data_IF_412107301999
#
_entry.id   IF_412107301999
#
_cell.length_a   1.000
_cell.length_b   1.000
_cell.length_c   1.000
_cell.angle_alpha   90.00
_cell.angle_beta   90.00
_cell.angle_gamma   90.00
#
_symmetry.space_group_name_H-M   'P 1'
#
loop_
_entity.id
_entity.type
_entity.pdbx_description
1 polymer ?
#
# COMPACT_ATOMS: atom_id res chain seq x y z
N UNK A 1 18.51 19.07 30.34
CA UNK A 1 17.32 19.15 31.23
C UNK A 1 17.26 17.46 31.50
N UNK A 2 17.73 16.47 30.83
CA UNK A 2 17.73 15.69 30.75
C UNK A 2 18.38 14.76 31.98
N UNK A 3 18.25 13.99 32.77
CA UNK A 3 18.86 13.11 34.59
C UNK A 3 19.54 12.15 33.59
N UNK A 4 20.98 11.97 35.03
CA UNK A 4 22.04 10.95 34.42
C UNK A 4 20.80 9.74 34.23
N UNK A 5 21.48 9.01 33.63
CA UNK A 5 20.71 7.38 33.04
C UNK A 5 19.29 7.27 32.54
N UNK A 6 18.79 8.62 31.92
CA UNK A 6 17.96 8.65 31.47
C UNK A 6 17.31 7.88 30.02
N UNK A 7 16.36 7.93 29.87
CA UNK A 7 16.08 7.14 28.55
C UNK A 7 15.36 8.12 27.70
N UNK A 8 15.41 8.25 26.43
CA UNK A 8 15.54 8.67 25.45
C UNK A 8 14.58 8.17 24.12
N UNK A 9 13.70 8.11 23.77
CA UNK A 9 12.98 7.59 22.39
C UNK A 9 12.62 8.75 21.43
N UNK A 10 13.10 8.80 20.12
CA UNK A 10 12.85 9.97 19.68
C UNK A 10 13.54 10.07 17.56
N UNK A 11 13.42 10.74 17.43
CA UNK A 11 14.39 11.63 15.92
C UNK A 11 15.71 11.60 16.71
N UNK A 12 16.70 10.92 16.06
CA UNK A 12 18.35 11.30 16.55
C UNK A 12 18.92 11.55 15.63
N UNK A 13 19.03 10.84 14.62
CA UNK A 13 20.18 11.11 13.11
C UNK A 13 21.04 11.11 13.55
N UNK A 14 21.39 10.05 14.20
CA UNK A 14 23.19 9.91 14.65
C UNK A 14 24.02 10.21 14.52
N UNK A 15 23.90 10.16 12.48
CA UNK A 15 25.03 10.26 11.90
C UNK A 15 25.18 11.72 11.34
N UNK A 16 24.38 12.80 11.74
CA UNK A 16 24.20 14.31 11.49
C UNK A 16 24.47 14.84 12.49
N UNK A 17 23.91 14.22 13.61
CA UNK A 17 23.83 15.09 15.03
C UNK A 17 24.91 14.30 16.53
N UNK A 18 26.40 14.28 16.09
CA UNK A 18 27.55 13.65 16.69
C UNK A 18 28.05 14.67 18.36
N UNK A 19 27.43 16.06 17.79
CA UNK A 19 27.72 16.60 19.44
C UNK A 19 26.32 16.07 20.12
N UNK A 20 24.98 16.26 19.49
CA UNK A 20 23.81 15.71 20.74
C UNK A 20 24.20 14.41 21.12
N UNK A 21 24.58 13.43 20.41
CA UNK A 21 24.82 12.10 21.09
C UNK A 21 25.98 12.01 21.91
N UNK A 22 26.59 12.91 21.69
CA UNK A 22 28.53 12.97 22.45
C UNK A 22 27.71 13.37 24.18
N UNK A 23 26.66 14.31 24.08
CA UNK A 23 26.06 15.02 25.27
C UNK A 23 25.53 14.08 25.62
N UNK A 24 24.75 13.47 25.09
CA UNK A 24 23.71 12.44 25.59
C UNK A 24 24.63 11.02 26.24
N UNK A 25 25.41 10.69 25.68
CA UNK A 25 26.61 9.93 26.39
C UNK A 25 27.09 10.06 27.58
N UNK A 26 27.59 11.55 27.78
CA UNK A 26 28.07 12.14 29.27
C UNK A 26 27.15 11.47 30.07
N UNK A 27 25.99 11.96 29.84
CA UNK A 27 24.52 11.45 30.81
C UNK A 27 24.17 10.37 31.14
N UNK A 28 25.16 9.55 30.68
CA UNK A 28 24.86 7.82 30.34
C UNK A 28 23.55 7.54 30.21
N UNK A 29 22.95 7.86 29.39
CA UNK A 29 21.76 8.00 28.60
C UNK A 29 21.78 6.75 27.93
N UNK A 30 20.31 5.98 28.27
CA UNK A 30 20.01 4.95 26.98
C UNK A 30 18.85 5.67 26.20
N UNK A 31 19.28 5.38 24.17
CA UNK A 31 18.86 6.33 23.52
C UNK A 31 18.17 5.21 22.36
N UNK A 32 17.38 5.50 21.88
CA UNK A 32 16.53 4.99 20.88
C UNK A 32 16.27 5.85 19.65
N UNK A 33 16.93 5.62 18.51
CA UNK A 33 16.52 6.59 17.41
C UNK A 33 15.11 5.76 16.28
N UNK A 34 13.90 6.68 16.58
CA UNK A 34 13.04 6.34 15.67
C UNK A 34 13.35 6.25 14.35
N UNK A 35 14.38 7.33 13.99
CA UNK A 35 14.71 7.33 12.32
C UNK A 35 15.77 5.68 12.08
N UNK A 36 15.96 5.03 13.12
CA UNK A 36 17.38 3.79 12.64
C UNK A 36 16.86 2.55 13.05
N UNK A 37 15.51 2.15 12.71
CA UNK A 37 14.79 1.45 13.52
C UNK A 37 14.99 0.64 12.04
N UNK A 38 15.12 -0.89 12.19
CA UNK A 38 15.66 -1.75 11.33
C UNK A 38 14.64 -1.73 10.14
N UNK A 39 14.31 -1.91 8.62
CA UNK A 39 13.09 -2.24 7.30
C UNK A 39 13.10 -3.75 7.31
N UNK A 40 12.66 -4.08 8.95
CA UNK A 40 12.43 -5.64 8.67
C UNK A 40 10.88 -5.63 8.69
N UNK A 41 10.27 -6.73 8.18
CA UNK A 41 8.73 -6.90 8.39
C UNK A 41 8.37 -7.03 9.84
N UNK A 42 8.85 -7.68 11.02
CA UNK A 42 8.44 -7.66 12.79
C UNK A 42 8.72 -5.76 12.86
N UNK A 43 9.59 -5.07 12.24
CA UNK A 43 9.71 -3.48 12.54
C UNK A 43 8.71 -2.66 11.92
N UNK A 44 8.25 -3.07 10.66
CA UNK A 44 7.23 -2.35 9.80
C UNK A 44 6.01 -1.42 11.04
N UNK A 45 5.33 -2.07 11.86
CA UNK A 45 4.43 -1.29 12.99
C UNK A 45 5.76 -0.12 13.57
N UNK A 46 6.78 -0.22 13.64
CA UNK A 46 7.25 1.04 13.99
C UNK A 46 8.38 1.85 12.98
N UNK A 47 8.17 1.88 11.77
CA UNK A 47 8.88 2.47 11.04
C UNK A 47 7.96 3.88 10.73
N UNK A 48 8.82 4.67 11.57
CA UNK A 48 7.95 6.02 11.56
C UNK A 48 8.43 7.14 10.60
N UNK A 49 9.71 6.51 9.66
CA UNK A 49 9.94 6.97 8.62
C UNK A 49 8.87 7.25 8.00
N UNK A 50 8.60 5.78 7.67
CA UNK A 50 7.53 5.70 6.12
C UNK A 50 6.16 6.57 6.46
N UNK A 51 5.81 6.20 8.01
CA UNK A 51 4.41 7.01 8.26
C UNK A 51 4.66 8.73 7.82
N UNK A 52 5.54 8.89 8.21
CA UNK A 52 5.92 10.54 8.03
C UNK A 52 6.16 10.85 6.45
N UNK A 53 6.94 10.25 5.95
CA UNK A 53 6.74 10.16 4.38
C UNK A 53 5.05 10.55 3.90
N UNK A 54 4.92 8.96 4.48
CA UNK A 54 3.30 9.27 3.53
C UNK A 54 2.30 10.64 3.88
N UNK A 55 2.33 10.57 4.91
CA UNK A 55 1.76 12.56 5.53
C UNK A 55 2.32 13.16 4.61
N UNK A 56 3.77 13.27 4.33
CA UNK A 56 5.01 14.50 3.42
C UNK A 56 4.36 14.33 2.24
N UNK A 57 3.66 12.93 1.47
CA UNK A 57 3.41 13.05 0.05
C UNK A 57 1.74 13.09 0.04
N UNK A 58 1.13 13.33 0.69
CA UNK A 58 -0.40 13.95 0.80
C UNK A 58 0.17 15.22 0.73
N UNK A 59 0.16 15.96 1.63
CA UNK A 59 0.50 17.08 1.99
C UNK A 59 1.38 17.99 1.12
N UNK A 60 2.24 17.69 0.36
CA UNK A 60 3.20 18.06 -0.87
C UNK A 60 1.49 18.38 -2.15
N UNK A 61 0.78 17.57 -2.34
CA UNK A 61 -0.25 17.76 -3.40
C UNK A 61 -1.47 18.68 -2.59
N UNK A 62 -1.57 18.99 -1.42
CA UNK A 62 -2.30 20.03 -0.56
C UNK A 62 -1.45 21.64 -0.85
N UNK A 63 -0.52 21.50 -0.79
CA UNK A 63 0.43 22.70 -1.10
C UNK A 63 0.71 23.07 -2.49
N UNK A 64 0.66 21.92 -3.70
CA UNK A 64 0.77 22.33 -4.50
C UNK A 64 -0.63 22.71 -5.10
N UNK A 65 -1.83 22.30 -4.88
CA UNK A 65 -3.24 22.48 -4.76
C UNK A 65 -3.35 23.78 -4.40
N UNK A 66 -2.72 24.35 -3.64
CA UNK A 66 -2.94 25.69 -2.65
C UNK A 66 -2.39 27.01 -3.09
N UNK A 67 -1.53 26.54 -4.10
CA UNK A 67 -0.64 27.07 -5.04
C UNK A 67 -0.98 27.01 -6.11
N UNK A 68 -1.87 26.32 -6.76
CA UNK A 68 -1.92 25.98 -8.34
C UNK A 68 -3.37 27.12 -8.22
N UNK A 69 -3.13 27.71 -9.44
CA UNK A 69 -4.55 28.73 -9.48
C UNK A 69 -5.36 28.49 -10.82
N UNK A 70 -5.74 26.73 -11.26
CA UNK A 70 -6.52 26.47 -11.61
C UNK A 70 -7.20 24.88 -10.92
N UNK A 71 -8.07 24.33 -11.67
CA UNK A 71 -8.69 23.24 -10.81
C UNK A 71 -8.04 21.63 -11.20
N UNK A 72 -7.70 21.12 -9.86
CA UNK A 72 -7.24 19.53 -10.28
C UNK A 72 -8.08 18.61 -11.26
N UNK A 73 -9.19 18.56 -11.04
CA UNK A 73 -10.01 18.04 -11.49
C UNK A 73 -10.72 18.12 -12.94
N UNK A 74 -11.40 18.24 -14.15
CA UNK A 74 -11.98 18.29 -14.78
C UNK A 74 -13.18 18.82 -14.94
N UNK A 75 -13.25 20.04 -15.33
CA UNK A 75 -14.95 20.63 -14.98
C UNK A 75 -15.52 21.00 -16.13
N UNK A 76 -17.06 20.99 -15.87
CA UNK A 76 -18.12 21.43 -17.42
C UNK A 76 -18.23 22.91 -16.79
N UNK A 77 -18.45 24.19 -16.98
CA UNK A 77 -18.83 25.61 -17.00
C UNK A 77 -19.74 25.63 -17.84
N UNK A 78 -20.65 26.96 -17.69
CA UNK A 78 -21.42 27.44 -18.71
C UNK A 78 -20.51 28.48 -19.10
N UNK A 79 -18.74 28.79 -19.26
CA UNK A 79 -18.18 29.05 -19.88
C UNK A 79 -17.20 28.21 -21.27
N UNK A 80 -17.71 26.67 -20.49
CA UNK A 80 -16.69 25.87 -21.25
C UNK A 80 -16.51 24.60 -20.13
N UNK A 81 -15.07 24.46 -20.99
CA UNK A 81 -14.51 22.91 -20.27
C UNK A 81 -13.31 23.15 -19.85
N UNK A 82 -12.85 22.42 -18.99
CA UNK A 82 -11.74 22.90 -18.47
C UNK A 82 -11.06 21.35 -18.33
N UNK A 83 -10.12 21.12 -18.46
CA UNK A 83 -9.05 20.18 -18.72
C UNK A 83 -8.91 19.36 -17.43
N UNK A 84 -8.53 18.40 -16.78
CA UNK A 84 -7.77 18.26 -15.80
C UNK A 84 -6.60 18.78 -15.50
N UNK A 85 -6.07 18.96 -14.21
CA UNK A 85 -4.42 19.22 -14.37
C UNK A 85 -3.81 18.22 -14.34
N UNK A 86 -2.36 18.02 -14.98
CA UNK A 86 -1.56 16.74 -14.89
C UNK A 86 -0.39 17.26 -14.21
N UNK A 87 0.03 16.17 -13.70
CA UNK A 87 0.86 16.21 -12.77
C UNK A 87 1.88 14.80 -12.83
N UNK A 88 3.65 15.37 -12.30
CA UNK A 88 3.86 14.46 -12.62
C UNK A 88 4.70 14.46 -11.14
N UNK A 89 4.80 12.98 -10.53
CA UNK A 89 5.52 12.65 -9.43
C UNK A 89 6.87 11.79 -9.88
N UNK A 90 7.67 12.40 -9.49
CA UNK A 90 9.16 11.69 -9.44
C UNK A 90 9.82 10.75 -7.56
N UNK A 91 9.67 9.51 -8.10
CA UNK A 91 9.76 8.72 -6.89
C UNK A 91 8.74 8.33 -6.63
N UNK A 92 8.62 7.03 -6.33
CA UNK A 92 7.13 6.44 -6.55
C UNK A 92 7.71 5.01 -5.08
N UNK A 93 7.95 5.91 -4.05
CA UNK A 93 8.60 5.20 -2.60
C UNK A 93 7.21 5.85 -1.96
N UNK A 94 7.09 5.84 -0.50
CA UNK A 94 5.72 5.90 0.42
C UNK A 94 5.18 7.07 -0.02
N UNK A 95 6.42 8.19 0.14
CA UNK A 95 5.58 9.12 -0.17
C UNK A 95 4.93 9.97 -1.49
N UNK A 96 5.82 9.59 -2.85
CA UNK A 96 4.91 9.30 -4.06
C UNK A 96 3.93 8.51 -4.24
N UNK A 97 4.31 7.72 -3.78
CA UNK A 97 2.66 6.66 -4.05
C UNK A 97 1.71 7.62 -2.89
N UNK A 98 1.64 8.26 -1.75
CA UNK A 98 0.91 8.91 -1.26
C UNK A 98 0.50 10.11 -1.93
N UNK A 99 1.05 10.79 -2.97
CA UNK A 99 1.23 11.91 -3.56
C UNK A 99 -0.14 11.71 -4.46
N UNK A 100 0.71 10.49 -5.49
CA UNK A 100 -0.23 9.87 -6.50
C UNK A 100 -1.66 9.19 -6.15
N UNK A 101 -2.11 9.10 -4.72
CA UNK A 101 -3.39 8.49 -4.37
C UNK A 101 -3.96 10.10 -4.21
N UNK A 102 -3.45 10.61 -3.45
CA UNK A 102 -3.79 12.22 -2.92
C UNK A 102 -4.48 13.18 -5.07
N UNK A 103 -3.18 13.23 -5.59
CA UNK A 103 -3.24 13.90 -6.72
C UNK A 103 -4.63 13.06 -7.57
N UNK A 104 -4.79 12.00 -8.03
CA UNK A 104 -5.52 11.66 -8.60
C UNK A 104 -6.85 11.57 -7.71
N UNK A 105 -7.61 11.99 -6.40
CA UNK A 105 -8.17 11.62 -5.54
C UNK A 105 -9.14 13.54 -5.54
N UNK A 106 -8.21 13.96 -6.17
CA UNK A 106 -8.40 15.26 -6.48
C UNK A 106 -9.04 15.47 -8.05
N UNK A 107 -9.00 14.30 -8.65
CA UNK A 107 -9.32 14.70 -10.25
C UNK A 107 -8.09 14.78 -10.94
N UNK A 108 -7.10 14.69 -10.93
CA UNK A 108 -5.65 15.11 -11.75
C UNK A 108 -5.43 13.87 -12.69
N UNK A 109 -5.15 13.74 -13.94
CA UNK A 109 -4.00 13.09 -14.20
C UNK A 109 -3.23 13.04 -14.31
N UNK A 110 -2.49 11.91 -13.65
CA UNK A 110 -1.35 11.71 -12.63
C UNK A 110 -0.27 11.08 -13.65
N UNK A 111 0.97 11.43 -13.71
CA UNK A 111 1.95 10.53 -13.99
C UNK A 111 3.23 10.22 -13.26
N UNK A 112 3.88 8.85 -13.34
CA UNK A 112 4.90 9.07 -12.04
C UNK A 112 6.04 8.31 -12.96
N UNK A 113 7.42 8.65 -12.21
CA UNK A 113 8.60 8.12 -12.71
C UNK A 113 9.48 7.36 -11.37
N UNK A 114 9.64 6.28 -11.71
CA UNK A 114 10.69 5.65 -10.65
C UNK A 114 11.60 4.82 -11.22
N UNK A 115 13.33 4.85 -11.29
CA UNK A 115 13.74 3.72 -11.54
C UNK A 115 14.25 2.54 -11.38
N UNK A 116 13.01 2.09 -10.53
CA UNK A 116 13.51 0.52 -10.07
C UNK A 116 11.75 0.19 -10.86
N UNK A 117 11.86 -0.88 -11.36
CA UNK A 117 10.37 -1.79 -11.89
C UNK A 117 9.65 -2.38 -10.96
N UNK A 118 9.87 -2.49 -10.12
CA UNK A 118 8.83 -3.17 -9.01
C UNK A 118 7.74 -2.24 -8.83
N UNK A 119 8.16 -0.82 -8.80
CA UNK A 119 7.10 0.33 -8.69
C UNK A 119 6.01 0.08 -9.62
N UNK A 120 5.97 0.03 -10.74
CA UNK A 120 5.52 0.12 -11.60
C UNK A 120 3.70 -0.30 -11.62
N UNK A 121 3.57 -1.85 -10.93
CA UNK A 121 2.47 -2.28 -10.78
C UNK A 121 1.65 -1.59 -9.33
N UNK A 122 2.09 -1.38 -8.45
CA UNK A 122 2.24 -0.24 -7.53
C UNK A 122 1.37 1.19 -7.84
N UNK A 123 2.05 1.91 -8.90
CA UNK A 123 1.91 3.36 -9.50
C UNK A 123 0.18 2.95 -10.52
N UNK A 124 0.09 1.83 -11.37
CA UNK A 124 -0.44 1.56 -12.15
C UNK A 124 -1.90 1.19 -11.34
N UNK A 125 -1.93 0.52 -10.06
CA UNK A 125 -2.91 0.43 -9.05
C UNK A 125 -3.32 1.14 -8.76
N UNK A 126 -2.57 1.99 -8.64
CA UNK A 126 -3.49 3.49 -8.19
C UNK A 126 -4.15 4.34 -9.14
N UNK A 127 -3.75 4.10 -10.34
CA UNK A 127 -4.55 4.36 -11.81
C UNK A 127 -3.91 6.12 -12.26
N UNK A 128 -2.71 5.73 -12.19
CA UNK A 128 -1.51 6.56 -12.17
C UNK A 128 -0.87 5.88 -13.68
N UNK A 129 -0.55 6.47 -15.01
CA UNK A 129 0.66 6.20 -15.94
C UNK A 129 1.68 6.51 -15.50
N UNK A 130 2.52 5.16 -15.70
CA UNK A 130 4.05 5.09 -15.30
C UNK A 130 5.10 4.97 -16.60
N UNK A 131 5.75 6.34 -16.39
CA UNK A 131 6.65 6.89 -17.42
C UNK A 131 7.99 5.91 -17.16
N UNK A 132 8.41 5.57 -18.27
CA UNK A 132 9.86 4.39 -18.51
C UNK A 132 10.81 5.11 -19.70
N UNK A 133 11.72 4.65 -18.89
CA UNK A 133 13.03 5.77 -20.41
C UNK A 133 13.40 3.78 -20.29
N UNK A 134 13.59 4.23 -22.28
CA UNK A 134 13.68 3.40 -23.12
C UNK A 134 15.34 2.44 -22.71
N UNK A 135 15.55 1.91 -21.55
CA UNK A 135 16.79 1.70 -20.95
C UNK A 135 16.52 0.63 -19.98
N UNK A 136 17.04 -0.71 -20.87
CA UNK A 136 17.04 -1.72 -19.82
C UNK A 136 17.97 -2.09 -18.57
N UNK A 137 18.00 -1.14 -17.37
CA UNK A 137 18.61 -0.96 -16.58
C UNK A 137 17.72 -1.29 -15.33
N UNK A 138 18.05 -2.32 -14.17
CA UNK A 138 17.21 -2.76 -12.92
C UNK A 138 17.74 -1.17 -11.96
N UNK A 139 16.53 -0.28 -11.35
CA UNK A 139 17.61 0.24 -10.52
C UNK A 139 17.05 0.17 -8.53
N UNK A 140 16.70 -1.41 -8.69
CA UNK A 140 16.77 -1.78 -7.48
C UNK A 140 17.84 -1.69 -6.64
N UNK A 141 17.68 -0.92 -5.24
CA UNK A 141 18.68 -1.04 -4.73
C UNK A 141 18.57 -1.71 -3.05
N UNK A 142 19.35 -1.90 -2.18
CA UNK A 142 19.39 -2.31 -0.69
C UNK A 142 18.57 -1.20 -0.29
N UNK A 143 17.00 -2.04 0.93
CA UNK A 143 16.64 -1.37 1.74
C UNK A 143 15.39 -0.52 1.36
N UNK A 144 14.93 -0.99 -0.06
CA UNK A 144 13.72 -0.30 -0.79
C UNK A 144 14.35 1.36 -1.58
N UNK A 145 15.51 1.82 -1.76
CA UNK A 145 16.19 2.84 -2.61
C UNK A 145 16.74 2.43 -3.58
N UNK A 146 16.50 3.62 -4.16
CA UNK A 146 17.65 3.30 -5.51
C UNK A 146 18.76 3.16 -5.77
N UNK A 147 19.08 2.44 -6.69
CA UNK A 147 20.76 2.29 -6.77
C UNK A 147 21.49 3.69 -7.77
N UNK A 148 22.73 4.14 -7.73
CA UNK A 148 23.65 4.67 -8.34
C UNK A 148 22.56 4.13 -10.14
N UNK A 149 22.55 4.55 -11.34
CA UNK A 149 22.01 4.27 -12.52
C UNK A 149 23.01 4.58 -13.05
N UNK A 150 23.83 4.09 -14.61
CA UNK A 150 24.28 4.65 -15.17
C UNK A 150 24.28 6.10 -15.64
N UNK A 151 24.76 6.65 -16.40
CA UNK A 151 25.50 8.09 -17.06
C UNK A 151 24.40 8.38 -18.27
N UNK A 152 24.38 6.80 -19.18
CA UNK A 152 23.66 7.04 -20.09
C UNK A 152 21.95 6.72 -19.60
N UNK A 153 21.39 6.30 -18.44
CA UNK A 153 20.12 5.87 -18.00
C UNK A 153 19.87 7.35 -17.80
N UNK A 154 21.18 8.30 -16.83
CA UNK A 154 20.47 9.45 -15.84
C UNK A 154 20.39 10.74 -17.10
N UNK A 155 20.88 10.56 -18.39
CA UNK A 155 21.00 11.43 -19.61
C UNK A 155 19.34 11.22 -20.41
N UNK A 156 19.27 9.66 -20.01
CA UNK A 156 17.41 9.69 -20.75
C UNK A 156 16.81 10.01 -20.01
N UNK A 157 16.47 9.52 -18.50
CA UNK A 157 15.89 10.35 -17.68
C UNK A 157 15.80 11.68 -17.43
N UNK A 158 16.87 12.75 -17.61
CA UNK A 158 16.81 13.84 -17.40
C UNK A 158 15.85 14.35 -18.94
N UNK A 159 16.36 14.00 -20.00
CA UNK A 159 15.74 14.14 -21.09
C UNK A 159 13.97 13.97 -20.97
N UNK A 160 13.55 12.77 -20.61
CA UNK A 160 12.40 12.52 -20.33
C UNK A 160 11.66 13.31 -19.49
N UNK A 161 12.43 13.58 -18.41
CA UNK A 161 12.04 15.05 -17.64
C UNK A 161 12.03 16.34 -17.96
N UNK A 162 12.62 16.98 -18.90
CA UNK A 162 12.28 18.11 -19.76
C UNK A 162 11.12 18.21 -20.74
N UNK A 163 10.85 16.58 -21.36
CA UNK A 163 9.52 16.74 -22.50
C UNK A 163 8.57 16.80 -21.16
N UNK A 164 8.21 16.41 -20.00
CA UNK A 164 7.13 15.92 -19.51
C UNK A 164 6.78 18.05 -18.78
N UNK A 165 7.94 18.20 -18.22
CA UNK A 165 7.72 19.87 -17.87
C UNK A 165 7.29 20.73 -18.93
N UNK A 166 7.19 20.66 -20.08
CA UNK A 166 6.85 21.18 -20.97
C UNK A 166 4.82 20.76 -21.12
N UNK A 167 4.56 19.76 -20.71
CA UNK A 167 3.54 19.01 -20.73
C UNK A 167 2.29 18.88 -18.78
N UNK A 168 3.04 18.75 -18.11
CA UNK A 168 2.54 19.04 -17.15
C UNK A 168 2.75 20.42 -16.19
N UNK A 169 1.01 20.51 -15.52
CA UNK A 169 1.02 21.51 -14.49
C UNK A 169 1.70 21.83 -13.13
N UNK A 170 2.06 20.44 -12.69
CA UNK A 170 2.54 20.40 -11.68
C UNK A 170 3.56 19.17 -11.56
N UNK A 171 4.85 19.38 -10.82
CA UNK A 171 5.80 18.42 -10.83
C UNK A 171 5.99 17.96 -9.15
N UNK A 172 5.91 16.95 -8.77
CA UNK A 172 5.99 16.95 -7.18
C UNK A 172 7.55 15.68 -7.06
N UNK A 173 8.40 16.08 -6.57
CA UNK A 173 9.81 15.58 -6.35
C UNK A 173 9.99 14.67 -5.02
N UNK A 174 10.46 13.58 -4.86
CA UNK A 174 10.28 12.65 -3.73
C UNK A 174 12.23 11.62 -3.60
N UNK A 175 12.78 11.99 -4.78
CA UNK A 175 13.96 11.49 -4.61
C UNK A 175 14.84 11.78 -3.37
N UNK A 176 14.92 11.02 -2.87
CA UNK A 176 16.06 11.15 -1.48
C UNK A 176 16.99 10.10 -1.25
N UNK A 177 18.36 9.98 -1.19
CA UNK A 177 19.55 9.42 -0.92
C UNK A 177 19.67 9.56 0.63
N UNK A 178 19.58 8.81 1.69
CA UNK A 178 19.91 8.56 3.02
C UNK A 178 21.41 9.23 3.08
N UNK A 179 21.63 10.29 3.56
CA UNK A 179 22.96 10.69 4.15
C UNK A 179 23.95 11.11 2.87
N UNK A 180 23.14 11.50 1.65
CA UNK A 180 23.60 12.13 0.35
C UNK A 180 23.06 13.41 0.60
N UNK A 181 23.46 14.53 -0.29
CA UNK A 181 22.78 15.17 -1.16
C UNK A 181 21.77 14.70 -1.87
N UNK A 182 20.50 15.47 -1.85
CA UNK A 182 19.50 15.18 -2.54
C UNK A 182 20.02 15.28 -4.45
N UNK A 183 20.16 14.34 -5.47
CA UNK A 183 19.77 14.49 -6.89
C UNK A 183 19.19 15.25 -7.31
N UNK A 184 19.63 16.54 -8.55
CA UNK A 184 19.42 17.48 -9.25
C UNK A 184 18.11 17.14 -10.48
N UNK A 185 17.27 16.51 -10.74
CA UNK A 185 16.44 15.91 -11.45
C UNK A 185 15.72 17.52 -12.20
N UNK A 186 15.37 18.54 -11.65
CA UNK A 186 14.41 19.31 -12.35
C UNK A 186 15.30 20.38 -12.42
N UNK A 187 16.05 20.97 -13.47
CA UNK A 187 16.96 21.96 -14.25
C UNK A 187 16.44 23.54 -14.21
N UNK A 188 17.49 23.98 -13.95
CA UNK A 188 16.41 25.72 -14.42
C UNK A 188 15.94 25.92 -15.79
N UNK A 189 16.21 25.83 -16.63
CA UNK A 189 15.62 25.18 -17.87
C UNK A 189 14.20 24.48 -18.36
N UNK A 190 14.65 23.67 -17.24
CA UNK A 190 13.10 22.51 -17.46
C UNK A 190 11.97 23.53 -16.60
N UNK A 191 12.17 24.43 -15.47
CA UNK A 191 11.44 24.82 -14.22
C UNK A 191 10.73 26.36 -16.15
N UNK A 192 12.08 27.03 -16.70
CA UNK A 192 11.12 27.90 -17.68
C UNK A 192 10.91 27.23 -18.73
N UNK A 193 10.26 26.12 -19.00
CA UNK A 193 9.81 25.87 -20.09
C UNK A 193 8.68 24.90 -19.36
N UNK A 194 8.39 24.89 -18.25
CA UNK A 194 7.14 25.08 -17.89
C UNK A 194 5.80 26.14 -18.04
N UNK A 195 4.92 25.79 -17.99
CA UNK A 195 3.26 27.07 -17.94
C UNK A 195 3.39 27.99 -17.43
N UNK A 196 3.44 29.35 -17.56
CA UNK A 196 3.27 29.92 -16.28
C UNK A 196 1.76 29.44 -15.47
N UNK A 197 1.82 29.12 -13.86
CA UNK A 197 0.67 29.31 -13.01
C UNK A 197 1.19 27.61 -12.45
N UNK A 198 2.40 27.11 -12.95
CA UNK A 198 2.45 25.87 -12.63
C UNK A 198 3.16 25.73 -11.57
N UNK A 199 3.18 24.37 -10.51
CA UNK A 199 3.64 24.31 -9.60
C UNK A 199 4.92 22.95 -9.38
N UNK A 200 5.74 23.67 -8.19
CA UNK A 200 6.93 22.45 -8.20
C UNK A 200 6.71 22.35 -6.67
N UNK A 201 6.51 21.27 -6.25
CA UNK A 201 6.19 20.92 -4.64
C UNK A 201 8.32 19.60 -4.29
N UNK A 202 8.62 20.27 -3.63
CA UNK A 202 10.20 19.52 -3.48
C UNK A 202 9.53 18.80 -2.31
N UNK A 203 9.99 17.55 -2.07
CA UNK A 203 9.58 16.99 -0.54
C UNK A 203 11.51 16.89 -0.28
N UNK A 204 12.41 17.21 -1.01
CA UNK A 204 13.81 16.75 -0.65
C UNK A 204 14.41 18.13 -0.24
N UNK A 205 13.49 19.22 -0.42
CA UNK A 205 14.45 20.65 0.00
C UNK A 205 15.32 20.31 0.92
N UNK A 206 14.74 19.29 2.48
CA UNK A 206 15.54 19.52 3.59
C UNK A 206 17.59 19.50 3.24
N UNK A 207 17.67 18.14 2.30
CA UNK A 207 19.01 18.05 1.48
C UNK A 207 19.19 18.37 -0.10
N UNK A 208 18.88 19.92 0.01
CA UNK A 208 19.29 20.78 -0.90
C UNK A 208 18.30 20.41 -2.10
N UNK A 209 17.28 19.91 -2.54
CA UNK A 209 16.26 19.92 -3.48
C UNK A 209 16.25 19.05 -4.72
N UNK A 210 15.43 18.25 -5.05
CA UNK A 210 15.78 17.71 -6.61
C UNK A 210 15.42 18.93 -7.84
N UNK A 211 15.07 19.83 -7.39
CA UNK A 211 14.90 21.26 -8.33
C UNK A 211 16.69 22.14 -7.93
N UNK A 212 16.79 22.57 -9.09
CA UNK A 212 17.85 23.34 -9.15
C UNK A 212 17.36 24.55 -8.26
N UNK A 213 16.59 25.01 -8.43
CA UNK A 213 15.89 26.49 -7.83
C UNK A 213 15.42 26.54 -6.35
N UNK A 214 15.18 25.04 -5.94
CA UNK A 214 14.46 25.36 -4.68
C UNK A 214 15.08 25.49 -3.35
N UNK A 215 14.58 26.47 -2.50
CA UNK A 215 14.97 26.84 -1.38
C UNK A 215 14.37 26.07 -0.18
N UNK A 216 15.33 25.65 0.68
CA UNK A 216 15.25 24.85 2.20
C UNK A 216 13.74 26.07 2.74
N UNK A 217 12.80 25.38 2.98
CA UNK A 217 11.67 26.64 3.84
C UNK A 217 10.98 27.43 3.08
N UNK A 218 11.30 27.53 2.19
CA UNK A 218 10.63 28.37 1.49
C UNK A 218 10.08 28.19 0.49
N UNK A 219 8.44 29.32 -0.07
CA UNK A 219 7.90 29.27 -1.53
C UNK A 219 9.07 30.52 -2.33
N UNK A 220 9.43 29.86 -3.78
CA UNK A 220 10.17 31.03 -4.31
C UNK A 220 9.31 30.92 -6.10
N UNK A 221 9.55 31.51 -6.37
CA UNK A 221 8.97 32.52 -7.82
C UNK A 221 9.96 32.57 -8.59
N UNK A 222 9.72 31.86 -10.38
CA UNK A 222 10.53 31.84 -11.19
C UNK A 222 9.69 31.59 -12.26
N UNK A 223 10.23 32.68 -13.45
CA UNK A 223 9.40 32.55 -14.52
C UNK A 223 7.86 32.75 -14.47
N UNK A 224 6.93 32.21 -13.52
CA UNK A 224 5.57 32.60 -13.24
C UNK A 224 5.36 31.06 -13.10
N UNK A 225 6.51 30.23 -12.45
CA UNK A 225 6.48 28.76 -11.69
C UNK A 225 6.96 28.94 -10.39
N UNK A 226 5.30 28.44 -9.77
CA UNK A 226 5.85 28.47 -7.95
C UNK A 226 6.59 27.20 -7.77
N UNK A 227 7.79 27.74 -6.75
CA UNK A 227 8.66 26.26 -6.29
C UNK A 227 8.37 26.50 -4.67
N UNK A 228 7.76 25.06 -4.20
CA UNK A 228 7.55 24.81 -2.98
C UNK A 228 8.02 24.19 -2.47
N UNK A 229 9.42 24.45 -1.44
CA UNK A 229 10.87 24.22 -0.97
C UNK A 229 10.35 23.43 1.11
N UNK A 230 9.25 23.54 1.15
CA UNK A 230 9.18 23.30 2.28
C UNK A 230 9.63 22.03 3.05
N UNK A 231 10.51 22.08 4.23
CA UNK A 231 11.16 21.31 5.14
C UNK A 231 10.00 20.36 6.12
N UNK A 232 8.94 21.28 6.11
CA UNK A 232 8.41 20.46 7.60
C UNK A 232 6.97 20.02 6.94
N UNK A 233 6.97 19.47 5.84
CA UNK A 233 5.84 18.90 5.35
C UNK A 233 4.94 18.15 6.57
N UNK A 234 4.98 17.14 7.25
CA UNK A 234 4.36 16.20 8.55
C UNK A 234 3.92 17.15 9.41
N UNK A 235 4.64 18.74 9.86
CA UNK A 235 4.70 19.18 11.05
C UNK A 235 3.54 19.80 10.76
N UNK A 236 2.64 19.95 9.01
CA UNK A 236 1.93 21.20 8.46
C UNK A 236 0.65 20.36 8.62
N UNK A 237 0.68 18.91 9.22
CA UNK A 237 -0.59 17.99 9.60
C UNK A 237 -0.13 17.20 11.14
N UNK A 238 0.07 18.46 11.79
CA UNK A 238 0.40 17.69 13.69
C UNK A 238 -0.56 17.04 14.00
N UNK A 239 -1.57 17.10 14.17
CA UNK A 239 -2.76 16.25 14.37
C UNK A 239 -2.19 14.53 14.01
N UNK A 240 -2.22 14.49 13.02
CA UNK A 240 -1.80 13.41 12.22
C UNK A 240 -0.59 12.57 12.58
N UNK A 241 0.45 13.31 12.26
CA UNK A 241 1.49 12.86 12.38
C UNK A 241 1.94 12.82 13.83
N UNK A 242 1.28 13.46 14.59
CA UNK A 242 1.55 13.72 16.00
C UNK A 242 0.95 11.74 16.49
N UNK A 243 -0.27 11.85 15.79
CA UNK A 243 -1.09 10.27 16.13
C UNK A 243 -0.22 9.65 15.51
N UNK A 244 0.14 9.18 14.58
CA UNK A 244 1.34 8.10 13.92
C UNK A 244 2.78 8.00 14.82
N UNK A 245 3.22 9.13 15.16
CA UNK A 245 4.58 9.14 15.59
C UNK A 245 4.51 8.81 16.86
N UNK A 246 3.54 8.85 17.71
CA UNK A 246 3.19 8.54 18.99
C UNK A 246 2.61 6.87 18.62
N UNK A 247 2.01 6.19 18.00
CA UNK A 247 1.48 5.05 17.81
C UNK A 247 3.16 4.61 17.69
N UNK A 248 4.05 4.52 16.89
CA UNK A 248 5.05 4.42 16.34
C UNK A 248 5.90 3.73 17.35
N UNK A 249 5.87 4.66 18.10
CA UNK A 249 6.79 5.03 19.73
C UNK A 249 6.18 4.22 20.89
N UNK A 250 4.80 4.35 20.86
CA UNK A 250 3.93 3.00 21.72
C UNK A 250 4.17 1.89 20.97
N UNK A 251 4.17 1.45 20.29
CA UNK A 251 4.67 -0.14 19.61
C UNK A 251 6.56 -0.29 19.86
N UNK A 252 7.30 0.27 19.71
CA UNK A 252 8.66 0.53 20.60
C UNK A 252 8.37 -0.20 21.83
N UNK A 253 7.98 1.13 22.92
CA UNK A 253 8.25 0.97 24.09
C UNK A 253 7.19 -0.26 24.68
N UNK A 254 6.46 -0.90 23.85
CA UNK A 254 5.78 -2.14 24.01
C UNK A 254 6.63 -3.57 24.01
N UNK A 255 8.00 -3.17 23.16
CA UNK A 255 8.81 -3.92 22.76
C UNK A 255 10.00 -3.85 23.76
N UNK A 256 10.09 -2.79 24.59
CA UNK A 256 11.25 -2.70 26.04
C UNK A 256 10.52 -2.90 26.93
N UNK A 257 9.50 -3.11 27.07
CA UNK A 257 8.55 -3.43 28.76
C UNK A 257 9.04 -5.42 28.41
N UNK A 258 9.73 -5.40 30.06
CA UNK A 258 9.97 -6.87 30.21
C UNK A 258 8.04 -7.59 29.99
N UNK A 259 8.14 -8.32 29.27
CA UNK A 259 7.09 -9.41 30.01
C UNK A 259 7.07 -10.02 31.12
N UNK A 260 5.77 -10.42 31.91
CA UNK A 260 5.83 -11.30 33.08
C UNK A 260 6.42 -12.40 32.64
N UNK A 261 7.32 -12.80 33.19
CA UNK A 261 7.48 -14.60 32.96
C UNK A 261 6.47 -15.50 33.65
N UNK A 262 5.14 -15.84 32.09
CA UNK A 262 4.28 -16.80 32.45
C UNK A 262 4.91 -17.83 33.15
N UNK A 263 4.44 -17.75 34.77
CA UNK A 263 5.51 -19.27 35.56
C UNK A 263 5.17 -20.21 34.92
N UNK A 264 5.61 -21.09 34.23
CA UNK A 264 5.47 -21.80 33.91
C UNK A 264 4.27 -23.42 34.83
N UNK A 265 3.06 -23.39 34.08
CA UNK A 265 2.13 -24.05 35.02
C UNK A 265 2.61 -25.63 34.69
N UNK A 266 3.08 -26.22 35.88
CA UNK A 266 3.50 -27.10 36.23
C UNK A 266 2.60 -28.14 36.60
N UNK A 267 1.81 -29.25 36.18
CA UNK A 267 0.72 -29.87 36.87
C UNK A 267 0.73 -30.96 37.50
N UNK A 268 1.29 -30.48 39.09
CA UNK A 268 0.90 -31.37 39.49
C UNK A 268 -0.02 -30.75 41.35
N UNK A 269 -0.85 -30.87 41.49
CA UNK A 269 -2.01 -31.28 42.56
C UNK A 269 -1.64 -31.15 44.07
N UNK A 270 -2.43 -30.31 44.78
CA UNK A 270 -2.79 -30.62 45.66
C UNK A 270 -3.67 -29.93 46.85
N UNK A 271 -5.22 -29.81 47.21
CA UNK A 271 -6.03 -29.65 47.69
C UNK A 271 -5.31 -29.30 49.23
N UNK A 272 -5.93 -27.74 49.16
CA UNK A 272 -6.09 -27.82 50.56
C UNK A 272 -5.61 -26.08 50.68
N UNK A 273 -6.59 -25.51 51.32
CA UNK A 273 -6.77 -24.45 52.52
C UNK A 273 -6.77 -22.88 51.73
N UNK A 274 -7.68 -22.41 52.40
CA UNK A 274 -8.44 -20.71 52.12
C UNK A 274 -7.23 -20.01 52.67
N UNK A 275 -7.79 -18.73 52.29
CA UNK A 275 -7.16 -17.44 52.87
C UNK A 275 -6.59 -16.93 52.58
N UNK A 276 -6.79 -15.33 51.86
CA UNK A 276 -6.14 -14.39 51.85
C UNK A 276 -5.70 -13.36 50.38
N UNK A 277 -6.70 -13.04 49.87
CA UNK A 277 -6.70 -11.79 48.38
C UNK A 277 -5.56 -10.95 49.04
N UNK A 278 -4.77 -10.92 48.86
CA UNK A 278 -3.44 -9.58 48.90
C UNK A 278 -3.44 -9.36 47.88
N UNK A 279 -4.07 -8.09 47.60
CA UNK A 279 -3.41 -7.65 46.58
C UNK A 279 -1.88 -7.79 45.81
N UNK A 280 -2.34 -8.18 44.42
CA UNK A 280 -1.26 -7.82 43.74
C UNK A 280 -0.83 -6.88 43.37
N UNK A 281 0.18 -6.25 44.14
CA UNK A 281 1.28 -4.90 43.68
C UNK A 281 1.63 -4.92 42.05
N UNK A 282 0.62 -4.51 41.42
CA UNK A 282 1.00 -4.23 40.01
C UNK A 282 2.69 -3.34 40.18
N UNK A 283 3.76 -4.28 40.10
CA UNK A 283 4.81 -3.91 39.82
C UNK A 283 5.38 -3.11 38.80
N UNK A 284 5.76 -1.60 38.64
CA UNK A 284 5.90 -0.70 37.65
C UNK A 284 6.92 -1.71 36.59
N UNK A 285 5.75 -1.24 35.29
CA UNK A 285 6.65 -1.79 34.12
C UNK A 285 8.36 -1.17 34.24
N UNK A 286 9.13 -2.34 34.34
CA UNK A 286 10.83 -1.82 34.04
C UNK A 286 10.92 -2.24 32.30
N UNK A 287 11.66 -0.95 31.92
CA UNK A 287 12.12 -0.90 30.78
C UNK A 287 13.42 -2.03 30.33
N UNK A 288 13.47 -2.33 29.79
CA UNK A 288 14.56 -3.85 29.74
C UNK A 288 14.73 -3.32 28.06
N UNK A 289 16.57 -3.29 27.72
CA UNK A 289 16.69 -2.93 26.52
C UNK A 289 17.64 -4.67 25.72
N UNK A 290 16.69 -5.37 25.46
CA UNK A 290 17.08 -6.45 25.04
C UNK A 290 18.31 -6.78 23.61
N UNK A 291 19.53 -6.58 24.35
CA UNK A 291 20.31 -6.08 22.69
C UNK A 291 20.52 -7.62 21.71
N UNK A 292 20.01 -8.58 22.56
CA UNK A 292 20.28 -9.91 21.23
C UNK A 292 19.19 -9.52 20.54
N UNK A 293 17.87 -8.94 20.50
CA UNK A 293 17.04 -8.90 19.78
C UNK A 293 17.06 -7.48 18.08
N UNK A 294 16.95 -7.67 17.31
CA UNK A 294 17.67 -7.12 16.06
C UNK A 294 16.71 -5.86 15.91
N UNK A 295 15.61 -5.58 16.13
CA UNK A 295 14.64 -4.16 16.40
C UNK A 295 15.61 -3.77 16.94
N UNK A 296 15.42 -4.02 18.53
CA UNK A 296 16.08 -2.73 19.47
C UNK A 296 17.34 -2.78 19.13
N UNK A 297 18.45 -3.78 18.76
CA UNK A 297 19.84 -3.42 18.71
C UNK A 297 20.22 -2.47 17.74
N UNK A 298 18.95 -2.26 16.61
CA UNK A 298 19.39 -1.55 15.34
C UNK A 298 18.33 -0.11 15.70
N UNK A 299 17.38 -0.18 16.30
CA UNK A 299 17.03 1.32 17.12
C UNK A 299 17.69 2.01 17.68
N UNK A 300 18.85 1.21 18.99
CA UNK A 300 19.89 2.00 19.64
C UNK A 300 20.80 2.65 19.50
N UNK A 301 20.80 3.75 19.97
CA UNK A 301 22.32 5.07 19.49
C UNK A 301 23.12 4.60 20.26
N UNK A 302 22.77 4.90 21.95
CA UNK A 302 23.19 4.53 23.08
C UNK A 302 22.61 3.46 24.36
N UNK A 303 23.64 2.83 24.92
CA UNK A 303 23.09 1.79 26.27
C UNK A 303 24.20 2.87 27.29
N UNK A 304 23.22 3.30 28.35
CA UNK A 304 23.99 3.67 29.49
C UNK A 304 25.41 4.46 28.96
N UNK A 305 24.82 4.95 28.29
CA UNK A 305 25.91 5.99 27.73
C UNK A 305 27.10 5.20 27.00
N UNK A 306 27.05 4.37 26.44
CA UNK A 306 27.99 3.71 25.78
C UNK A 306 27.26 3.39 24.35
N UNK A 307 28.30 3.95 22.86
CA UNK A 307 27.89 4.19 21.47
C UNK A 307 27.82 2.78 21.22
N UNK A 308 26.39 2.83 20.27
CA UNK A 308 25.73 1.19 20.09
C UNK A 308 25.64 1.55 18.55
N UNK A 309 25.75 2.42 18.13
CA UNK A 309 25.17 2.99 16.51
C UNK A 309 26.61 3.14 15.74
N UNK A 310 26.96 2.63 15.03
CA UNK A 310 25.23 2.21 13.75
C UNK A 310 25.78 0.58 13.88
N UNK A 311 24.41 0.08 13.97
CA UNK A 311 23.81 -1.07 14.03
C UNK A 311 25.19 -2.07 13.29
N UNK A 312 25.35 -3.36 13.87
CA UNK A 312 26.02 -4.30 12.93
C UNK A 312 25.03 -4.69 11.77
N UNK A 313 26.00 -5.22 10.87
CA UNK A 313 25.75 -5.42 9.27
C UNK A 313 24.37 -7.13 9.42
N UNK A 314 23.19 -6.72 9.19
CA UNK A 314 22.21 -7.93 9.06
C UNK A 314 23.56 -9.24 8.67
N UNK A 315 23.42 -10.83 8.86
CA UNK A 315 24.47 -11.62 8.37
C UNK A 315 23.79 -11.72 7.25
N UNK A 316 24.77 -11.85 6.26
CA UNK A 316 25.09 -11.82 4.74
C UNK A 316 24.02 -12.94 4.70
N UNK A 317 22.60 -13.20 3.59
CA UNK A 317 22.21 -14.99 3.25
C UNK A 317 23.48 -15.11 2.59
N UNK A 318 23.78 -16.74 2.68
CA UNK A 318 24.70 -17.60 2.54
C UNK A 318 24.17 -17.51 0.85
N UNK A 319 25.40 -17.16 -0.17
CA UNK A 319 25.52 -17.19 -0.86
C UNK A 319 24.84 -18.34 -2.03
N UNK A 320 24.02 -17.96 -2.83
CA UNK A 320 22.61 -19.29 -3.70
C UNK A 320 23.96 -20.13 -3.98
N UNK A 321 24.12 -21.65 -4.18
CA UNK A 321 25.26 -22.58 -4.44
C UNK A 321 25.70 -21.86 -6.03
N UNK A 322 26.94 -21.90 -6.52
CA UNK A 322 26.73 -21.77 -8.17
C UNK A 322 26.65 -23.00 -8.51
N UNK A 323 25.78 -22.96 -9.66
CA UNK A 323 25.37 -24.00 -10.97
C UNK A 323 26.02 -24.96 -10.94
N UNK A 324 26.37 -26.00 -10.45
CA UNK A 324 27.23 -27.39 -10.37
C UNK A 324 26.34 -28.18 -11.47
N UNK A 325 28.02 -28.17 -12.65
CA UNK A 325 27.70 -29.18 -13.57
C UNK A 325 26.60 -30.10 -13.49
N UNK A 326 25.91 -30.61 -14.62
CA UNK A 326 25.22 -31.24 -14.34
C UNK A 326 25.55 -32.93 -14.25
N UNK A 327 25.29 -33.67 -13.13
CA UNK A 327 25.83 -35.17 -12.72
C UNK A 327 23.57 -35.57 -13.06
N UNK A 328 23.92 -36.66 -14.08
CA UNK A 328 23.09 -37.36 -14.27
C UNK A 328 22.71 -38.64 -13.11
N UNK A 329 21.54 -38.22 -11.74
CA UNK A 329 20.84 -39.38 -11.46
C UNK A 329 19.80 -39.59 -10.72
N UNK A 330 18.72 -39.82 -11.39
CA UNK A 330 17.07 -40.93 -10.56
C UNK A 330 16.37 -39.87 -9.75
N UNK A 331 15.31 -39.97 -10.65
CA UNK A 331 13.99 -39.58 -10.62
C UNK A 331 13.23 -40.01 -9.24
N UNK A 332 13.07 -39.08 -8.20
CA UNK A 332 12.16 -39.16 -6.90
C UNK A 332 11.63 -38.48 -7.00
N UNK A 333 10.12 -39.12 -7.07
CA UNK A 333 8.54 -38.64 -6.86
C UNK A 333 8.58 -37.87 -5.78
N UNK A 334 8.34 -36.36 -5.89
CA UNK A 334 8.09 -35.57 -4.62
C UNK A 334 6.46 -35.04 -5.14
N UNK A 335 5.36 -35.28 -4.40
CA UNK A 335 3.50 -34.75 -4.67
C UNK A 335 3.67 -33.00 -4.20
N UNK A 336 3.43 -32.63 -5.53
CA UNK A 336 3.57 -31.19 -5.63
C UNK A 336 1.69 -30.66 -4.96
N UNK A 337 2.17 -29.76 -3.63
CA UNK A 337 1.48 -29.09 -3.50
C UNK A 337 0.96 -27.56 -4.61
N UNK A 338 0.01 -27.59 -4.84
CA UNK A 338 -0.49 -26.39 -5.88
C UNK A 338 0.01 -24.81 -5.12
N UNK A 339 1.18 -24.30 -5.43
CA UNK A 339 0.72 -22.86 -4.79
C UNK A 339 0.25 -22.13 -6.33
N UNK A 340 -1.20 -21.36 -5.37
CA UNK A 340 -1.74 -20.32 -6.37
C UNK A 340 -1.26 -19.04 -6.41
N UNK A 341 -0.50 -19.56 -7.83
CA UNK A 341 -0.02 -18.18 -8.53
C UNK A 341 -1.20 -17.68 -9.00
N UNK A 342 -1.27 -16.27 -8.48
CA UNK A 342 -2.42 -15.50 -8.74
C UNK A 342 -1.48 -14.46 -10.20
N UNK A 343 -1.14 -15.27 -11.21
CA UNK A 343 -0.98 -14.67 -12.82
C UNK A 343 -2.01 -13.44 -13.03
N UNK A 344 -1.50 -12.26 -13.52
CA UNK A 344 -2.79 -11.13 -13.71
C UNK A 344 -2.65 -11.54 -15.14
N UNK A 345 -3.29 -12.20 -15.80
CA UNK A 345 -3.13 -11.83 -17.19
C UNK A 345 -3.46 -10.62 -17.61
N UNK A 346 -3.07 -10.74 -18.91
CA UNK A 346 -2.77 -9.57 -19.67
C UNK A 346 -4.46 -9.09 -19.74
N UNK A 347 -5.01 -7.97 -20.38
CA UNK A 347 -6.40 -7.62 -21.04
C UNK A 347 -6.81 -8.58 -22.24
N UNK A 348 -6.92 -9.67 -22.48
CA UNK A 348 -7.78 -10.18 -23.15
C UNK A 348 -9.10 -10.20 -23.18
N UNK A 349 -9.51 -9.11 -23.68
CA UNK A 349 -10.94 -8.41 -24.37
C UNK A 349 -11.46 -9.85 -24.34
N UNK A 350 -12.76 -10.76 -23.83
CA UNK A 350 -13.27 -12.20 -24.00
C UNK A 350 -13.63 -12.26 -25.70
N UNK A 351 -13.07 -13.43 -26.35
CA UNK A 351 -12.75 -13.25 -27.28
C UNK A 351 -14.15 -13.65 -27.76
N UNK A 352 -14.50 -13.13 -28.87
CA UNK A 352 -15.83 -12.62 -29.23
C UNK A 352 -16.64 -13.84 -29.86
N UNK A 353 -16.00 -15.00 -30.11
CA UNK A 353 -15.87 -16.36 -30.24
C UNK A 353 -16.77 -16.89 -28.92
N UNK A 354 -16.74 -16.43 -28.10
CA UNK A 354 -16.82 -17.28 -26.79
C UNK A 354 -18.23 -17.18 -26.28
N UNK A 355 -18.44 -15.46 -26.58
CA UNK A 355 -20.21 -14.95 -26.23
C UNK A 355 -20.64 -15.46 -27.58
N UNK A 356 -20.42 -15.54 -28.72
CA UNK A 356 -21.20 -16.19 -29.78
C UNK A 356 -21.59 -17.24 -29.39
N UNK A 357 -20.59 -18.37 -29.03
CA UNK A 357 -20.94 -19.65 -28.79
C UNK A 357 -21.73 -19.74 -27.19
N UNK A 358 -21.65 -18.89 -26.45
CA UNK A 358 -22.65 -18.54 -25.49
C UNK A 358 -23.65 -17.99 -25.86
N UNK A 359 -24.10 -17.50 -26.94
CA UNK A 359 -25.22 -16.76 -27.50
C UNK A 359 -25.91 -17.96 -28.26
N UNK A 360 -25.41 -18.52 -28.69
CA UNK A 360 -25.83 -19.97 -29.86
C UNK A 360 -26.32 -21.01 -28.99
N UNK A 361 -25.80 -21.09 -27.70
CA UNK A 361 -26.07 -22.47 -26.37
C UNK A 361 -27.19 -21.57 -26.03
N UNK A 362 -27.50 -20.46 -25.38
CA UNK A 362 -29.14 -19.86 -25.04
C UNK A 362 -30.15 -20.01 -26.14
N UNK A 363 -29.69 -19.61 -27.27
CA UNK A 363 -30.93 -19.81 -28.18
C UNK A 363 -31.01 -21.41 -28.68
N UNK A 364 -30.10 -22.58 -28.27
CA UNK A 364 -30.52 -23.64 -28.88
C UNK A 364 -31.04 -24.24 -27.66
N UNK A 365 -30.97 -23.76 -26.06
CA UNK A 365 -31.88 -24.03 -25.09
C UNK A 365 -33.28 -23.44 -25.39
N UNK A 366 -33.24 -22.14 -26.03
CA UNK A 366 -34.68 -21.46 -26.11
C UNK A 366 -35.53 -22.56 -27.28
N UNK A 367 -34.96 -22.82 -28.36
CA UNK A 367 -35.53 -23.83 -29.00
C UNK A 367 -36.04 -25.00 -28.62
N UNK A 368 -35.21 -25.58 -27.43
CA UNK A 368 -34.90 -26.94 -27.22
C UNK A 368 -36.77 -26.66 -26.19
N UNK A 369 -36.89 -25.57 -26.03
CA UNK A 369 -38.28 -25.54 -25.01
C UNK A 369 -39.71 -25.71 -25.61
N UNK A 370 -40.18 -26.65 -25.63
CA UNK A 370 -41.40 -26.73 -26.11
C UNK A 370 -42.32 -25.80 -25.71
N UNK A 371 -42.86 -24.97 -26.62
CA UNK A 371 -43.65 -23.91 -26.62
C UNK A 371 -45.42 -24.34 -26.59
N UNK A 372 -45.32 -24.86 -24.98
CA UNK A 372 -46.82 -25.28 -25.07
C UNK A 372 -48.30 -24.41 -25.14
N UNK A 373 -49.11 -24.30 -25.73
CA UNK A 373 -50.14 -23.70 -26.65
C UNK A 373 -51.12 -23.07 -25.85
N UNK A 374 -50.74 -23.34 -24.25
CA UNK A 374 -52.06 -22.63 -23.14
C UNK A 374 -51.24 -22.14 -22.30
N UNK A 375 -50.62 -21.34 -22.14
CA UNK A 375 -50.02 -19.88 -20.87
C UNK A 375 -48.50 -19.14 -21.66
N UNK A 376 -48.90 -18.04 -22.05
CA UNK A 376 -47.34 -17.16 -21.41
C UNK A 376 -46.36 -17.50 -22.45
N UNK A 377 -46.42 -17.65 -24.16
CA UNK A 377 -44.91 -17.65 -24.66
C UNK A 377 -44.21 -16.99 -24.42
N UNK A 378 -44.84 -15.48 -24.07
CA UNK A 378 -44.08 -14.03 -23.73
C UNK A 378 -42.66 -14.11 -22.86
N UNK A 379 -43.57 -14.88 -21.32
CA UNK A 379 -43.14 -14.90 -20.14
C UNK A 379 -41.58 -15.49 -20.16
N UNK A 380 -41.63 -16.67 -20.82
CA UNK A 380 -39.88 -17.41 -21.17
C UNK A 380 -39.21 -16.44 -21.43
N UNK A 381 -38.91 -15.93 -22.57
CA UNK A 381 -38.39 -15.26 -23.42
C UNK A 381 -38.09 -13.77 -23.06
N UNK A 382 -39.21 -13.48 -22.27
CA UNK A 382 -38.57 -11.92 -21.33
C UNK A 382 -38.07 -12.63 -19.92
N UNK A 383 -38.27 -13.64 -19.06
CA UNK A 383 -37.36 -14.02 -18.30
C UNK A 383 -35.89 -14.36 -18.90
N UNK A 384 -36.03 -14.74 -20.20
CA UNK A 384 -34.29 -15.43 -20.56
C UNK A 384 -33.62 -13.79 -20.74
N UNK A 385 -34.38 -12.82 -21.56
CA UNK A 385 -33.70 -11.00 -21.53
C UNK A 385 -33.57 -11.01 -20.58
N UNK A 386 -34.25 -10.80 -19.45
CA UNK A 386 -33.62 -10.31 -18.13
C UNK A 386 -33.11 -10.80 -17.76
N UNK A 387 -32.87 -12.17 -17.67
CA UNK A 387 -31.38 -13.11 -17.13
C UNK A 387 -30.40 -12.72 -17.70
N UNK A 388 -30.18 -12.42 -18.61
CA UNK A 388 -29.16 -12.34 -20.34
C UNK A 388 -28.55 -10.82 -19.64
N UNK A 389 -29.76 -9.85 -19.52
CA UNK A 389 -29.19 -8.15 -19.34
C UNK A 389 -28.98 -8.48 -17.92
N UNK A 390 -29.12 -9.13 -16.94
CA UNK A 390 -28.54 -9.13 -15.59
C UNK A 390 -27.72 -9.90 -15.30
N UNK A 391 -26.87 -10.95 -15.94
CA UNK A 391 -25.73 -11.57 -16.16
C UNK A 391 -24.75 -9.90 -16.89
N UNK A 392 -25.03 -9.73 -18.10
CA UNK A 392 -24.27 -8.41 -18.40
C UNK A 392 -23.94 -7.15 -17.49
N UNK A 393 -24.83 -7.08 -16.85
CA UNK A 393 -24.83 -5.61 -15.54
C UNK A 393 -24.08 -6.32 -14.68
N UNK A 394 -24.60 -7.16 -14.05
CA UNK A 394 -23.56 -8.22 -13.01
C UNK A 394 -21.94 -8.23 -13.02
N UNK A 395 -22.20 -8.63 -14.79
CA UNK A 395 -20.49 -8.54 -14.87
C UNK A 395 -20.32 -7.36 -14.81
N UNK A 396 -20.67 -6.53 -15.37
CA UNK A 396 -19.91 -4.84 -15.21
C UNK A 396 -19.93 -4.04 -14.35
N UNK A 397 -20.72 -4.24 -13.28
CA UNK A 397 -20.89 -4.11 -11.96
C UNK A 397 -19.23 -4.54 -10.90
N UNK A 398 -19.22 -6.13 -11.00
CA UNK A 398 -18.26 -6.94 -10.54
C UNK A 398 -17.18 -6.00 -11.28
N UNK A 399 -16.63 -5.90 -12.34
CA UNK A 399 -15.55 -5.73 -12.88
C UNK A 399 -14.73 -4.51 -12.94
N UNK A 400 -15.68 -3.47 -12.24
CA UNK A 400 -15.77 -2.01 -12.38
C UNK A 400 -15.84 -1.35 -10.60
N UNK A 401 -15.59 -2.49 -9.90
CA UNK A 401 -15.97 -1.85 -8.42
C UNK A 401 -14.13 -2.30 -7.64
N UNK A 402 -13.76 -1.34 -7.45
CA UNK A 402 -12.40 -1.06 -6.62
C UNK A 402 -11.62 -2.59 -6.04
N UNK A 403 -10.51 -3.05 -5.72
CA UNK A 403 -10.58 -4.07 -4.66
C UNK A 403 -10.57 -4.26 -3.64
N UNK A 404 -10.29 -3.07 -3.07
CA UNK A 404 -10.79 -2.69 -1.48
C UNK A 404 -12.42 -2.75 -1.56
N UNK A 405 -13.40 -2.14 -2.32
CA UNK A 405 -14.93 -2.56 -2.13
C UNK A 405 -15.35 -3.95 -2.22
N UNK A 406 -14.47 -4.77 -2.74
CA UNK A 406 -14.52 -6.22 -3.13
C UNK A 406 -15.01 -7.09 -1.65
N UNK A 407 -14.71 -6.87 -0.42
CA UNK A 407 -14.67 -7.00 0.84
C UNK A 407 -16.14 -6.67 1.24
N UNK A 408 -16.57 -5.35 1.18
CA UNK A 408 -18.15 -5.19 2.07
C UNK A 408 -18.94 -6.02 0.35
N UNK A 409 -18.90 -5.59 -0.95
CA UNK A 409 -19.55 -6.58 -2.01
C UNK A 409 -19.86 -8.08 -1.83
N UNK A 410 -19.00 -8.54 -1.05
CA UNK A 410 -18.99 -9.98 -0.65
C UNK A 410 -20.26 -10.43 0.46
N UNK A 411 -20.47 -9.06 1.75
CA UNK A 411 -21.27 -9.37 2.14
C UNK A 411 -22.55 -8.89 1.58
N UNK A 412 -22.97 -8.16 0.99
CA UNK A 412 -24.31 -7.78 0.08
C UNK A 412 -24.30 -9.03 -0.97
N UNK A 413 -23.41 -9.72 -1.35
CA UNK A 413 -24.28 -10.70 -2.39
C UNK A 413 -24.49 -12.52 -1.59
N UNK A 414 -24.17 -12.33 -0.30
CA UNK A 414 -24.57 -13.08 0.90
C UNK A 414 -26.17 -12.92 0.95
N UNK A 415 -27.28 -11.74 0.95
CA UNK A 415 -28.07 -11.14 0.96
C UNK A 415 -29.03 -11.80 -0.40
N UNK A 416 -28.08 -11.50 -1.42
CA UNK A 416 -29.04 -12.15 -2.80
C UNK A 416 -28.77 -13.84 -2.81
N UNK A 417 -27.99 -14.60 -2.06
CA UNK A 417 -27.58 -15.75 -1.81
C UNK A 417 -29.22 -16.40 -1.00
N UNK A 418 -29.47 -15.46 -0.29
CA UNK A 418 -30.44 -15.66 0.96
C UNK A 418 -31.88 -15.62 -0.53
N UNK A 419 -31.80 -14.98 -1.00
CA UNK A 419 -32.91 -15.16 -1.92
C UNK A 419 -33.37 -16.34 -3.15
N UNK A 420 -31.58 -16.57 -3.62
CA UNK A 420 -31.88 -17.73 -4.63
C UNK A 420 -32.32 -18.78 -3.44
N UNK A 421 -31.72 -19.12 -2.21
CA UNK A 421 -32.01 -19.83 -1.15
C UNK A 421 -33.64 -20.19 -1.19
N UNK A 422 -34.69 -19.44 -0.77
CA UNK A 422 -35.87 -19.39 -0.31
C UNK A 422 -36.64 -19.60 -2.03
N UNK A 423 -35.88 -18.92 -2.69
CA UNK A 423 -36.43 -19.32 -4.74
C UNK A 423 -36.43 -20.83 -4.89
N UNK A 424 -35.25 -21.64 -4.29
CA UNK A 424 -35.05 -22.78 -4.74
C UNK A 424 -36.32 -23.94 -4.18
N UNK A 425 -35.99 -23.31 -2.32
CA UNK A 425 -37.08 -24.30 -1.72
C UNK A 425 -38.48 -24.10 -1.99
N UNK A 426 -38.88 -23.14 -2.88
CA UNK A 426 -40.23 -23.19 -3.48
C UNK A 426 -40.24 -24.02 -4.20
N UNK A 427 -39.14 -24.37 -5.11
CA UNK A 427 -39.09 -25.22 -6.49
C UNK A 427 -39.03 -26.52 -5.50
N UNK A 428 -39.25 -27.06 -4.55
CA UNK A 428 -38.76 -28.69 -4.31
C UNK A 428 -40.10 -28.80 -3.40
N UNK A 429 -41.46 -27.87 -3.33
CA UNK A 429 -42.62 -28.15 -2.45
C UNK A 429 -43.65 -28.42 -3.88
N UNK A 430 -43.20 -27.68 -5.16
CA UNK A 430 -44.04 -27.70 -5.95
C UNK A 430 -44.17 -29.32 -7.10
N UNK A 431 -45.65 -30.03 -7.01
CA UNK A 431 -45.58 -31.14 -7.94
C UNK A 431 -45.47 -30.67 -8.98
N UNK A 432 -44.07 -30.72 -9.49
CA UNK A 432 -43.28 -30.17 -10.83
C UNK A 432 -42.27 -31.75 -11.27
N UNK A 433 -41.97 -31.64 -13.08
CA UNK A 433 -41.28 -32.55 -12.79
C UNK A 433 -39.85 -32.68 -12.33
N UNK A 434 -39.17 -34.37 -12.13
CA UNK A 434 -38.23 -34.70 -11.49
C UNK A 434 -36.91 -33.21 -11.77
N UNK A 435 -36.70 -32.76 -12.78
CA UNK A 435 -35.57 -32.54 -13.40
C UNK A 435 -35.71 -30.22 -12.41
N UNK A 436 -37.13 -30.17 -12.41
CA UNK A 436 -36.99 -28.76 -11.59
C UNK A 436 -36.72 -29.23 -10.39
N UNK A 437 -36.90 -30.12 -9.60
CA UNK A 437 -36.72 -30.49 -8.33
C UNK A 437 -35.18 -30.91 -7.98
N UNK A 438 -34.67 -31.41 -9.07
CA UNK A 438 -33.33 -31.33 -8.98
C UNK A 438 -32.64 -30.11 -9.48
N UNK A 439 -33.09 -29.49 -9.74
CA UNK A 439 -32.08 -28.08 -10.69
C UNK A 439 -32.41 -27.27 -9.09
N UNK A 440 -33.67 -27.16 -8.24
CA UNK A 440 -34.05 -26.51 -7.28
C UNK A 440 -32.83 -26.92 -5.99
N UNK A 441 -32.64 -28.48 -5.83
CA UNK A 441 -31.96 -29.08 -4.77
C UNK A 441 -30.24 -28.25 -5.07
N UNK A 442 -29.76 -28.50 -6.72
CA UNK A 442 -28.43 -27.75 -6.96
C UNK A 442 -28.48 -26.25 -6.31
N UNK A 443 -29.53 -25.45 -6.29
CA UNK A 443 -29.69 -24.08 -6.19
C UNK A 443 -29.21 -24.23 -4.82
N UNK A 444 -30.21 -24.75 -4.01
CA UNK A 444 -30.16 -24.29 -2.62
C UNK A 444 -28.78 -24.77 -1.97
N UNK A 445 -28.18 -26.17 -2.48
CA UNK A 445 -26.94 -26.50 -2.35
C UNK A 445 -25.53 -25.17 -2.58
N UNK A 446 -25.76 -24.90 -3.18
CA UNK A 446 -24.91 -24.13 -4.04
C UNK A 446 -24.85 -22.49 -3.09
N UNK A 447 -25.81 -21.84 -3.22
CA UNK A 447 -26.26 -21.27 -2.31
C UNK A 447 -25.91 -21.12 -0.96
N UNK A 448 -26.51 -22.11 -0.32
CA UNK A 448 -25.72 -22.29 1.09
C UNK A 448 -24.55 -22.64 1.25
N UNK A 449 -23.73 -22.85 0.74
CA UNK A 449 -22.27 -22.82 0.48
C UNK A 449 -21.81 -21.60 0.58
N UNK A 450 -22.33 -20.58 -0.99
CA UNK A 450 -21.82 -19.39 -0.79
C UNK A 450 -22.18 -18.58 0.63
N UNK A 451 -23.44 -18.88 1.09
CA UNK A 451 -23.66 -17.86 2.33
C UNK A 451 -23.03 -17.95 3.70
N UNK A 452 -22.43 -19.81 4.32
CA UNK A 452 -21.31 -20.05 5.29
C UNK A 452 -20.50 -19.31 4.44
N UNK A 453 -19.42 -19.73 3.44
CA UNK A 453 -18.37 -19.47 3.17
C UNK A 453 -18.42 -17.77 3.04
N UNK A 454 -19.19 -16.73 2.93
CA UNK A 454 -19.21 -15.46 3.25
C UNK A 454 -19.41 -15.07 4.95
N UNK A 455 -20.10 -15.78 5.19
CA UNK A 455 -19.66 -15.92 7.06
C UNK A 455 -18.48 -16.06 7.26
N UNK A 456 -17.88 -16.66 7.28
CA UNK A 456 -16.75 -17.50 7.43
C UNK A 456 -15.81 -16.66 7.57
N UNK A 457 -15.19 -15.91 6.04
CA UNK A 457 -14.38 -14.96 5.31
C UNK A 457 -14.86 -13.39 6.07
N UNK A 458 -15.96 -13.24 6.36
CA UNK A 458 -16.59 -12.18 6.96
C UNK A 458 -16.53 -12.11 8.45
N UNK A 459 -16.28 -13.37 8.92
CA UNK A 459 -15.77 -13.31 10.59
C UNK A 459 -14.49 -13.76 11.11
N UNK A 460 -13.64 -14.17 9.78
CA UNK A 460 -11.90 -14.48 10.17
C UNK A 460 -11.69 -12.43 9.67
N UNK A 461 -12.32 -11.59 8.74
CA UNK A 461 -11.24 -10.47 8.85
C UNK A 461 -12.06 -9.83 10.16
N UNK A 462 -13.28 -10.01 10.41
CA UNK A 462 -13.80 -8.96 11.98
C UNK A 462 -12.92 -9.47 12.90
N UNK A 463 -12.33 -10.51 13.26
CA UNK A 463 -11.11 -11.40 14.19
C UNK A 463 -10.21 -10.22 13.99
N UNK A 464 -9.36 -10.11 12.80
CA UNK A 464 -8.47 -9.47 12.39
C UNK A 464 -8.56 -8.00 12.93
N UNK A 465 -9.28 -7.21 13.18
CA UNK A 465 -9.42 -5.70 13.60
C UNK A 465 -10.01 -6.20 14.86
N UNK A 466 -10.20 -7.24 15.49
CA UNK A 466 -10.57 -7.30 17.38
C UNK A 466 -9.52 -7.30 18.13
N UNK A 467 -7.91 -6.85 17.80
CA UNK A 467 -7.22 -7.75 18.15
C UNK A 467 -6.89 -5.84 18.86
#
# INVERSE_FOLDING_TARGET
>A
LMRDGGWLVGFIWPGQNRDIVDRLAKKHATVFAMDSVPRITRAQKMDTLSAMANIAGYRAVIEAAANFPRFFTGQITAAGRIDPAKVLVIGAGVAGLSAIGAAKGLGAIVRAFDPRSATKDQVASMGAEFLEVNLKEEGEGKGGYAKEMSDEFLKAEMALFAQQAMQVDIIITTALIPGKPAPKLITTGMVESMKPGSVIVDLAAEQGGNCALTEPGHVTHHKGVTIVGYTDLPSRMASMSSQLYGATIATLLAELVEKPVDSVSSPHVSKGQSSDATTSAHADPVLHADLSDEVIRGAIVLHNGKMMWPAPAPPTPPAPPEPGVPTKSSASKAIGTPSTGHGHGDSTGINPWVLLIAALALAGIGYLVPSQPHTGGGDALAHLTVFVLAVFVGFQVVWNVKPALHTPLMSVTNAISGIILVGGMLQLTAATPTVTVILGAIAVLIASINIAGGFLVTNRMLAMFRK
#
